data_IF_016492095442
#
_entry.id   IF_016492095442
#
_cell.length_a   1.000
_cell.length_b   1.000
_cell.length_c   1.000
_cell.angle_alpha   90.00
_cell.angle_beta   90.00
_cell.angle_gamma   90.00
#
_symmetry.space_group_name_H-M   'P 1'
#
loop_
_entity.id
_entity.type
_entity.pdbx_description
1 polymer ?
#
# COMPACT_ATOMS: atom_id res chain seq x y z
N UNK A 1 -0.59 27.09 1.94
CA UNK A 1 -0.57 27.74 0.54
C UNK A 1 0.94 27.28 0.25
N UNK A 2 0.70 26.55 -1.34
CA UNK A 2 1.89 26.24 -2.10
C UNK A 2 2.08 26.52 -3.12
N UNK A 3 2.30 27.96 -3.36
CA UNK A 3 2.32 28.57 -4.19
C UNK A 3 2.75 28.08 -6.15
N UNK A 4 3.69 26.77 -5.74
CA UNK A 4 4.89 26.14 -6.67
C UNK A 4 4.04 25.50 -7.40
N UNK A 5 4.14 25.07 -8.70
CA UNK A 5 3.34 23.83 -9.06
C UNK A 5 5.14 23.10 -9.28
N UNK A 6 5.02 21.54 -8.91
CA UNK A 6 6.05 20.32 -9.00
C UNK A 6 6.85 21.12 -10.71
N UNK A 7 6.25 20.75 -11.36
CA UNK A 7 7.47 21.33 -12.75
C UNK A 7 7.88 22.38 -12.76
N UNK A 8 7.18 23.58 -12.02
CA UNK A 8 8.25 24.81 -11.25
C UNK A 8 9.19 24.72 -11.11
N UNK A 9 9.28 24.26 -9.59
CA UNK A 9 10.32 23.70 -8.32
C UNK A 9 11.00 22.69 -9.68
N UNK A 10 11.10 21.59 -10.40
CA UNK A 10 11.78 21.09 -11.01
C UNK A 10 12.86 22.27 -11.74
N UNK A 11 12.47 23.14 -12.87
CA UNK A 11 13.14 23.59 -13.31
C UNK A 11 13.91 24.20 -12.52
N UNK A 12 13.68 24.86 -11.86
CA UNK A 12 14.17 25.90 -10.60
C UNK A 12 15.48 24.94 -10.22
N UNK A 13 15.30 23.11 -9.64
CA UNK A 13 16.22 22.81 -9.05
C UNK A 13 17.48 22.25 -10.78
N UNK A 14 16.97 22.23 -11.84
CA UNK A 14 17.54 22.14 -12.71
C UNK A 14 18.55 23.28 -13.16
N UNK A 15 18.25 24.51 -12.61
CA UNK A 15 19.27 25.77 -12.43
C UNK A 15 19.96 25.62 -11.16
N UNK A 16 20.01 24.78 -10.41
CA UNK A 16 20.54 24.57 -9.03
C UNK A 16 20.55 25.99 -7.85
N UNK A 17 19.15 25.90 -7.78
CA UNK A 17 18.38 26.87 -6.60
C UNK A 17 18.25 25.77 -5.86
N UNK A 18 19.12 25.94 -4.66
CA UNK A 18 18.71 24.87 -3.28
C UNK A 18 17.90 25.50 -2.78
N UNK A 19 16.83 26.51 -2.95
CA UNK A 19 15.29 26.98 -2.10
C UNK A 19 14.94 26.06 -2.54
N UNK A 20 14.72 26.24 -4.17
CA UNK A 20 13.49 25.36 -4.74
C UNK A 20 13.26 23.77 -4.57
N UNK A 21 14.93 23.01 -4.34
CA UNK A 21 15.05 21.98 -3.70
C UNK A 21 14.82 21.37 -2.17
N UNK A 22 14.92 22.80 -1.31
CA UNK A 22 14.18 22.71 -0.13
C UNK A 22 12.80 22.86 -0.21
N UNK A 23 12.29 23.72 -0.73
CA UNK A 23 10.55 23.44 -0.99
C UNK A 23 10.04 22.10 -1.23
N UNK A 24 10.91 21.51 -2.51
CA UNK A 24 10.22 20.13 -3.12
C UNK A 24 10.21 18.95 -1.82
N UNK A 25 11.28 18.90 -0.83
CA UNK A 25 11.52 18.18 0.04
C UNK A 25 9.77 18.66 1.29
N UNK A 26 9.93 19.64 1.51
CA UNK A 26 8.46 20.08 2.43
C UNK A 26 7.67 19.58 2.12
N UNK A 27 7.65 19.88 0.70
CA UNK A 27 6.50 19.51 0.23
C UNK A 27 6.09 17.85 0.57
N UNK A 28 7.13 17.25 0.05
CA UNK A 28 7.02 15.66 -0.20
C UNK A 28 7.06 14.62 1.44
N UNK A 29 7.88 15.61 2.11
CA UNK A 29 8.04 14.93 3.74
C UNK A 29 6.40 14.46 4.05
N UNK A 30 5.87 14.77 4.20
CA UNK A 30 4.31 14.50 4.24
C UNK A 30 4.15 13.41 3.27
N UNK A 31 4.17 13.41 2.09
CA UNK A 31 4.19 11.51 1.61
C UNK A 31 4.81 10.77 1.99
N UNK A 32 5.78 10.99 2.21
CA UNK A 32 7.15 9.97 2.77
C UNK A 32 6.62 9.11 4.14
N UNK A 33 6.27 10.39 5.00
CA UNK A 33 5.52 10.11 6.38
C UNK A 33 4.40 8.98 6.24
N UNK A 34 3.21 9.70 5.70
CA UNK A 34 2.35 8.84 5.69
C UNK A 34 2.67 7.47 4.88
N UNK A 35 3.53 7.24 4.16
CA UNK A 35 3.92 5.95 3.19
C UNK A 35 4.60 5.01 4.62
N UNK A 36 5.51 5.12 4.81
CA UNK A 36 6.33 4.73 6.67
C UNK A 36 5.01 4.05 7.42
N UNK A 37 3.47 4.88 7.50
CA UNK A 37 3.42 4.33 8.65
C UNK A 37 2.08 3.53 7.88
N UNK A 38 1.44 3.88 6.56
CA UNK A 38 1.18 2.57 6.03
C UNK A 38 1.55 1.06 5.89
N UNK A 39 2.87 1.26 5.30
CA UNK A 39 3.40 0.29 5.65
C UNK A 39 4.20 -0.89 7.30
N UNK A 40 3.52 -0.21 8.30
CA UNK A 40 3.46 -0.35 9.38
C UNK A 40 5.01 -0.28 10.00
N UNK A 41 5.97 0.33 9.60
CA UNK A 41 7.79 -0.31 9.75
C UNK A 41 7.63 0.40 11.60
N UNK A 42 8.51 -1.09 12.28
CA UNK A 42 8.95 -0.80 13.58
C UNK A 42 9.64 0.60 13.61
N UNK A 43 9.60 1.12 14.89
CA UNK A 43 9.95 2.49 15.28
C UNK A 43 11.53 3.02 14.83
N UNK A 44 12.20 1.52 15.36
CA UNK A 44 13.26 1.83 15.32
C UNK A 44 14.11 1.82 13.65
N UNK A 45 13.03 1.32 12.62
CA UNK A 45 13.57 1.10 11.19
C UNK A 45 13.00 2.89 11.15
N UNK A 46 12.09 3.67 11.23
CA UNK A 46 11.09 4.26 10.46
C UNK A 46 12.26 5.90 10.37
N UNK A 47 13.57 6.01 10.90
CA UNK A 47 14.48 6.48 10.56
C UNK A 47 14.76 6.25 9.59
N UNK A 48 15.73 4.98 9.34
CA UNK A 48 15.97 4.62 8.21
C UNK A 48 15.19 4.63 7.16
N UNK A 49 13.99 4.31 6.93
CA UNK A 49 12.59 4.21 5.76
C UNK A 49 12.54 5.43 5.55
N UNK A 50 12.57 6.70 6.04
CA UNK A 50 12.81 7.97 6.38
C UNK A 50 13.63 8.93 5.34
N UNK A 51 14.70 8.13 5.43
CA UNK A 51 16.40 8.76 5.06
C UNK A 51 16.39 8.14 3.64
N UNK A 52 15.90 6.43 3.49
CA UNK A 52 16.04 6.12 2.21
C UNK A 52 14.38 6.73 1.36
N UNK A 53 13.01 6.98 1.91
CA UNK A 53 12.57 8.40 1.71
C UNK A 53 13.11 9.49 0.69
N UNK A 54 13.92 10.46 1.91
CA UNK A 54 14.38 11.28 0.85
C UNK A 54 15.30 11.00 -0.25
N UNK A 55 16.19 9.85 -0.18
CA UNK A 55 16.99 9.42 -1.31
C UNK A 55 16.14 9.35 -2.48
N UNK A 56 15.36 8.73 -1.75
CA UNK A 56 14.26 8.22 -3.34
C UNK A 56 13.68 9.97 -3.79
N UNK A 57 13.47 10.63 -3.08
CA UNK A 57 12.86 11.98 -3.93
C UNK A 57 13.94 12.78 -4.55
N UNK A 58 15.32 12.82 -4.23
CA UNK A 58 15.84 13.31 -4.80
C UNK A 58 16.31 12.83 -6.24
N UNK A 59 16.22 11.45 -5.96
CA UNK A 59 16.36 10.45 -7.24
C UNK A 59 15.41 10.58 -7.99
N UNK A 60 14.03 10.88 -7.69
CA UNK A 60 12.72 11.13 -8.61
C UNK A 60 13.49 12.56 -9.54
N UNK A 61 13.55 13.40 -8.26
CA UNK A 61 13.94 14.87 -9.22
C UNK A 61 15.01 15.20 -9.83
N UNK A 62 15.86 14.58 -10.05
CA UNK A 62 16.90 14.16 -11.06
C UNK A 62 16.70 13.04 -12.65
N UNK A 63 15.88 12.33 -11.94
CA UNK A 63 15.54 11.40 -13.46
C UNK A 63 14.46 11.73 -13.51
N UNK A 64 13.36 12.20 -13.20
CA UNK A 64 11.83 12.86 -13.79
C UNK A 64 11.66 13.57 -15.12
N UNK A 65 11.75 12.35 -16.06
CA UNK A 65 11.25 13.31 -17.63
C UNK A 65 9.79 14.17 -17.07
N UNK A 66 10.04 15.03 -18.00
CA UNK A 66 8.82 15.90 -18.23
C UNK A 66 7.35 15.62 -18.88
N UNK A 67 8.14 14.35 -20.47
CA UNK A 67 7.60 14.26 -21.24
C UNK A 67 6.97 13.16 -20.41
N UNK A 68 6.94 12.78 -19.58
CA UNK A 68 6.14 11.82 -19.08
C UNK A 68 4.49 11.89 -18.71
N UNK A 69 3.82 10.74 -18.93
CA UNK A 69 2.24 11.01 -18.83
C UNK A 69 1.79 10.96 -17.54
N UNK A 70 2.73 10.74 -16.60
CA UNK A 70 2.67 10.82 -15.62
C UNK A 70 2.78 12.01 -14.92
N UNK A 71 2.16 13.14 -13.46
CA UNK A 71 2.83 14.10 -12.78
C UNK A 71 3.66 13.55 -11.84
N UNK A 72 4.52 14.20 -11.46
CA UNK A 72 5.65 14.13 -10.74
C UNK A 72 5.24 13.53 -9.09
N UNK A 73 3.79 13.81 -9.00
CA UNK A 73 3.63 13.50 -7.71
C UNK A 73 3.14 11.51 -7.30
N UNK A 74 2.73 11.43 -8.85
CA UNK A 74 1.57 9.84 -9.40
C UNK A 74 3.35 8.85 -9.24
N UNK A 75 4.65 9.42 -10.05
CA UNK A 75 5.44 9.08 -10.41
C UNK A 75 6.38 9.36 -9.00
N UNK A 76 6.78 9.45 -7.96
CA UNK A 76 7.64 9.45 -7.27
C UNK A 76 6.79 8.64 -5.82
N UNK A 77 5.72 8.58 -6.30
CA UNK A 77 4.51 7.85 -5.07
C UNK A 77 5.05 6.59 -5.47
N UNK A 78 4.74 6.12 -6.71
CA UNK A 78 4.86 4.94 -7.28
C UNK A 78 6.33 3.93 -6.70
N UNK A 79 7.30 4.86 -7.28
CA UNK A 79 8.60 4.65 -6.88
C UNK A 79 9.26 4.17 -5.79
N UNK A 80 8.59 5.69 -4.68
CA UNK A 80 8.87 5.09 -3.30
C UNK A 80 8.24 4.13 -2.33
N UNK A 81 6.90 3.89 -3.50
CA UNK A 81 6.35 2.47 -2.90
C UNK A 81 6.81 1.34 -2.88
N UNK A 82 7.46 1.24 -4.17
CA UNK A 82 8.46 -0.21 -4.47
C UNK A 82 9.97 -0.24 -4.17
N UNK A 83 10.20 1.16 -3.91
CA UNK A 83 11.47 1.18 -2.81
C UNK A 83 11.70 0.19 -1.93
N UNK A 84 10.05 1.23 -1.04
CA UNK A 84 9.72 -0.01 0.74
C UNK A 84 9.75 -1.18 0.64
N UNK A 85 8.84 -1.69 -0.51
CA UNK A 85 8.75 -3.58 -0.82
C UNK A 85 10.33 -3.99 -0.76
N UNK A 86 10.74 -3.36 -1.58
CA UNK A 86 12.39 -3.64 -2.03
C UNK A 86 13.27 -4.01 -0.51
N UNK A 87 12.87 -2.61 0.44
CA UNK A 87 13.66 -2.41 1.84
C UNK A 87 13.08 -3.23 2.36
N UNK A 88 11.79 -3.54 2.56
CA UNK A 88 11.15 -4.69 3.66
C UNK A 88 11.49 -6.40 3.14
N UNK A 89 11.55 -6.88 1.76
CA UNK A 89 11.81 -7.87 1.26
C UNK A 89 13.88 -8.08 1.40
N UNK A 90 14.76 -7.22 1.80
CA UNK A 90 15.66 -7.12 1.73
C UNK A 90 16.19 -7.71 3.46
N UNK A 91 15.00 -6.76 4.44
CA UNK A 91 14.96 -7.11 6.52
C UNK A 91 14.49 -8.23 6.22
N UNK A 92 13.57 -8.63 5.87
CA UNK A 92 13.08 -10.23 5.74
C UNK A 92 13.68 -11.28 5.81
N UNK A 93 14.82 -10.86 5.11
CA UNK A 93 15.77 -12.04 5.15
C UNK A 93 16.66 -12.60 5.86
N UNK A 94 16.54 -11.45 7.16
CA UNK A 94 17.45 -11.48 8.56
C UNK A 94 16.68 -11.45 9.62
N UNK A 95 15.32 -10.83 9.72
CA UNK A 95 14.58 -10.71 10.82
C UNK A 95 13.21 -10.88 10.32
N UNK A 96 12.48 -12.28 10.38
CA UNK A 96 11.57 -12.70 10.73
C UNK A 96 10.38 -12.86 9.56
N UNK A 97 9.59 -13.82 9.27
CA UNK A 97 8.57 -13.66 8.21
C UNK A 97 7.38 -12.59 8.16
N UNK A 98 7.67 -11.09 7.65
CA UNK A 98 6.83 -10.18 7.18
C UNK A 98 5.99 -10.75 6.24
N UNK A 99 4.65 -11.64 5.87
CA UNK A 99 4.05 -12.05 5.44
C UNK A 99 3.67 -10.39 4.59
N UNK A 100 4.50 -10.40 3.10
CA UNK A 100 3.63 -9.54 2.00
C UNK A 100 2.86 -10.10 1.90
N UNK A 101 1.51 -9.29 2.39
CA UNK A 101 0.01 -9.55 2.07
C UNK A 101 0.03 -8.89 0.40
N UNK A 102 -0.63 -9.62 -0.74
CA UNK A 102 -0.16 -9.78 -2.08
C UNK A 102 -1.60 -8.64 -2.73
N UNK A 103 -1.80 -8.21 -1.48
CA UNK A 103 -3.08 -6.90 -1.98
C UNK A 103 -2.60 -5.27 -1.73
N UNK A 104 -1.44 -4.73 -2.47
CA UNK A 104 -1.25 -3.50 -3.09
C UNK A 104 -2.00 -3.26 -4.18
N UNK A 105 -3.50 -3.42 -4.02
CA UNK A 105 -4.61 -2.69 -3.90
C UNK A 105 -5.65 -1.98 -3.99
N UNK A 106 -4.94 -0.64 -5.03
CA UNK A 106 -5.59 0.93 -4.42
C UNK A 106 -6.10 0.92 -3.56
N UNK A 107 -5.24 2.31 -2.33
CA UNK A 107 -5.21 3.37 -1.83
C UNK A 107 -5.77 4.05 -2.55
N UNK A 108 -6.91 4.82 -3.30
CA UNK A 108 -7.71 5.43 -3.37
C UNK A 108 -7.33 6.55 -2.22
N UNK A 109 -7.48 7.22 -1.70
CA UNK A 109 -8.22 8.51 -0.74
C UNK A 109 -9.51 8.07 -0.25
N UNK A 110 -9.14 8.00 0.92
CA UNK A 110 -10.40 8.69 1.83
C UNK A 110 -9.99 8.60 3.36
N UNK A 111 -9.63 9.40 4.16
CA UNK A 111 -9.61 9.96 5.39
C UNK A 111 -10.87 9.23 6.52
N UNK A 112 -10.53 8.18 6.90
CA UNK A 112 -11.22 7.75 8.04
C UNK A 112 -10.46 6.84 9.30
N UNK A 113 -10.84 7.20 10.54
CA UNK A 113 -9.87 6.43 11.02
C UNK A 113 -11.03 5.19 11.32
N UNK A 114 -9.97 4.00 11.14
CA UNK A 114 -10.49 2.70 11.09
C UNK A 114 -10.18 2.17 12.48
N UNK A 115 -10.74 1.70 13.66
CA UNK A 115 -10.73 1.02 14.81
C UNK A 115 -10.50 -0.32 13.87
N UNK A 116 -9.31 -1.18 14.39
CA UNK A 116 -8.93 -2.42 13.64
C UNK A 116 -9.08 -3.73 14.42
N UNK A 117 -10.34 -3.93 14.08
CA UNK A 117 -10.97 -5.27 14.80
C UNK A 117 -10.43 -6.40 14.14
N UNK A 118 -10.01 -7.72 15.21
CA UNK A 118 -9.60 -8.41 14.71
C UNK A 118 -10.38 -9.27 13.82
N UNK A 119 -9.06 -9.77 13.19
CA UNK A 119 -9.68 -10.55 11.08
C UNK A 119 -10.37 -12.04 11.87
N UNK A 120 -10.37 -12.64 12.73
CA UNK A 120 -11.03 -13.45 13.41
C UNK A 120 -11.90 -12.97 13.92
N UNK A 121 -11.91 -11.93 14.80
CA UNK A 121 -13.82 -11.64 14.62
C UNK A 121 -14.96 -11.57 13.64
N UNK A 122 -13.93 -10.87 12.64
CA UNK A 122 -14.63 -10.66 11.31
C UNK A 122 -15.02 -12.07 10.17
N UNK A 123 -14.44 -12.94 10.63
CA UNK A 123 -14.61 -14.20 10.32
C UNK A 123 -15.56 -15.14 10.47
N UNK A 124 -15.82 -14.86 11.97
CA UNK A 124 -16.26 -16.20 12.94
C UNK A 124 -18.05 -15.60 12.40
N UNK A 125 -17.83 -13.89 12.07
CA UNK A 125 -19.06 -13.36 12.46
C UNK A 125 -19.59 -13.71 10.72
N UNK A 126 -19.33 -14.09 9.59
CA UNK A 126 -18.98 -13.91 7.83
C UNK A 126 -19.56 -15.75 7.93
N UNK A 127 -20.95 -16.14 7.46
CA UNK A 127 -21.28 -17.31 6.67
C UNK A 127 -20.48 -17.32 5.14
N UNK A 128 -19.43 -18.53 4.93
CA UNK A 128 -19.27 -18.71 3.49
C UNK A 128 -19.64 -20.06 3.30
N UNK A 129 -19.93 -20.13 1.96
CA UNK A 129 -19.96 -21.30 1.61
C UNK A 129 -18.71 -22.29 1.48
N UNK A 130 -19.61 -23.79 1.40
CA UNK A 130 -18.17 -25.00 1.45
C UNK A 130 -17.21 -24.62 0.23
N UNK A 131 -17.28 -23.93 -0.13
CA UNK A 131 -16.17 -23.54 -1.63
C UNK A 131 -15.90 -22.39 -1.11
N UNK A 132 -16.00 -21.43 -0.63
CA UNK A 132 -15.44 -19.95 -0.09
C UNK A 132 -14.53 -20.49 0.84
N UNK A 133 -15.34 -21.35 2.16
CA UNK A 133 -14.30 -21.76 3.10
C UNK A 133 -12.53 -22.26 2.65
N UNK A 134 -12.76 -23.16 1.55
CA UNK A 134 -11.79 -24.07 1.11
C UNK A 134 -10.90 -22.72 0.69
N UNK A 135 -11.57 -21.85 -0.42
CA UNK A 135 -10.54 -20.84 -0.90
C UNK A 135 -10.08 -20.07 -0.16
N UNK A 136 -10.70 -19.84 1.01
CA UNK A 136 -10.24 -19.10 2.06
C UNK A 136 -9.21 -19.45 2.70
N UNK A 137 -8.91 -20.89 3.26
CA UNK A 137 -7.95 -21.75 3.87
C UNK A 137 -7.00 -21.50 2.90
N UNK A 138 -7.10 -22.04 1.51
CA UNK A 138 -6.09 -21.78 0.79
C UNK A 138 -5.30 -20.74 0.44
N UNK A 139 -5.79 -19.48 0.78
CA UNK A 139 -5.40 -18.16 0.60
C UNK A 139 -4.58 -17.96 1.98
N UNK A 140 -5.42 -18.22 3.06
CA UNK A 140 -4.19 -18.15 4.45
C UNK A 140 -3.41 -18.95 4.63
N UNK A 141 -3.15 -19.50 3.53
CA UNK A 141 -2.04 -20.83 3.86
C UNK A 141 -0.91 -19.76 2.23
N UNK A 142 -1.33 -18.53 1.47
CA UNK A 142 -0.68 -18.07 0.83
C UNK A 142 -0.76 -18.57 0.05
N UNK A 143 -1.78 -19.67 -0.65
CA UNK A 143 -1.25 -20.08 -2.42
C UNK A 143 -1.76 -18.58 -3.17
N UNK A 144 -1.51 -18.94 -4.37
CA UNK A 144 -1.82 -18.21 -5.40
C UNK A 144 -3.17 -18.47 -6.22
N UNK A 145 -4.06 -17.38 -6.79
CA UNK A 145 -4.84 -17.78 -7.52
C UNK A 145 -5.10 -19.22 -8.39
N UNK A 146 -4.16 -18.82 -8.85
CA UNK A 146 -3.15 -20.07 -10.02
C UNK A 146 -3.96 -21.50 -9.05
N UNK A 147 -2.14 -21.59 -8.42
CA UNK A 147 -2.66 -22.74 -7.41
C UNK A 147 -3.94 -23.43 -6.48
N UNK A 148 -4.77 -22.57 -6.26
CA UNK A 148 -5.64 -22.26 -5.90
C UNK A 148 -6.89 -23.28 -6.90
N UNK A 149 -6.63 -23.25 -8.22
CA UNK A 149 -7.51 -23.42 -9.21
C UNK A 149 -7.57 -24.61 -9.60
N UNK A 150 -5.79 -25.23 -9.47
CA UNK A 150 -5.19 -25.98 -9.43
C UNK A 150 -5.68 -27.44 -8.79
N UNK A 151 -5.66 -26.70 -7.58
CA UNK A 151 -5.76 -27.91 -6.13
C UNK A 151 -7.48 -27.95 -5.77
N UNK A 152 -8.40 -26.99 -6.48
CA UNK A 152 -9.76 -27.38 -5.94
C UNK A 152 -9.96 -27.91 -7.36
N UNK A 153 -9.46 -28.19 -8.30
CA UNK A 153 -10.07 -28.30 -10.05
C UNK A 153 -11.02 -28.10 -10.12
N UNK A 154 -11.08 -26.43 -10.13
CA UNK A 154 -11.91 -25.46 -10.90
C UNK A 154 -11.29 -24.59 -11.52
N UNK A 155 -12.13 -23.62 -12.57
CA UNK A 155 -11.86 -22.05 -13.31
C UNK A 155 -10.63 -21.24 -12.37
N UNK A 156 -9.96 -20.84 -12.97
CA UNK A 156 -9.37 -19.73 -12.37
C UNK A 156 -10.25 -18.91 -11.87
N UNK A 157 -11.33 -18.58 -13.11
CA UNK A 157 -12.17 -17.24 -12.80
C UNK A 157 -13.26 -17.47 -11.63
N UNK A 158 -13.51 -18.90 -11.50
CA UNK A 158 -14.61 -19.27 -10.30
C UNK A 158 -13.92 -19.16 -8.74
N UNK A 159 -12.31 -19.46 -8.55
CA UNK A 159 -11.78 -18.62 -7.22
C UNK A 159 -11.25 -16.96 -7.60
N UNK A 160 -11.59 -16.28 -8.57
CA UNK A 160 -12.12 -14.99 -8.85
C UNK A 160 -13.20 -14.59 -7.67
N UNK A 161 -14.21 -15.09 -8.79
CA UNK A 161 -15.26 -14.87 -8.22
C UNK A 161 -15.74 -15.35 -6.46
N UNK A 162 -15.47 -16.22 -5.98
CA UNK A 162 -15.19 -16.73 -4.31
C UNK A 162 -14.48 -15.57 -3.55
N UNK A 163 -13.45 -15.50 -4.49
CA UNK A 163 -12.76 -14.62 -3.08
C UNK A 163 -13.55 -12.75 -3.19
N UNK A 164 -14.11 -12.24 -4.70
CA UNK A 164 -14.85 -11.13 -4.28
C UNK A 164 -15.84 -11.39 -3.60
N UNK A 165 -16.44 -12.42 -3.74
CA UNK A 165 -17.37 -12.86 -2.46
C UNK A 165 -17.17 -12.85 -0.94
N UNK A 166 -16.05 -13.42 -0.61
CA UNK A 166 -15.61 -13.12 0.38
C UNK A 166 -15.01 -11.40 0.88
N UNK A 167 -14.55 -11.17 0.18
CA UNK A 167 -14.30 -9.87 0.43
C UNK A 167 -15.77 -8.72 0.86
N UNK A 168 -16.55 -8.92 -0.37
CA UNK A 168 -17.99 -8.60 -0.36
C UNK A 168 -18.53 -8.60 1.27
N UNK A 169 -18.41 -9.99 1.99
CA UNK A 169 -19.00 -10.62 3.00
C UNK A 169 -18.68 -9.60 3.89
N UNK A 170 -17.23 -9.84 4.34
CA UNK A 170 -16.01 -9.33 4.94
C UNK A 170 -16.25 -7.30 5.14
N UNK A 171 -16.92 -6.98 4.21
CA UNK A 171 -16.66 -5.51 4.38
C UNK A 171 -18.08 -5.24 4.81
N UNK A 172 -19.51 -6.49 4.49
CA UNK A 172 -20.80 -5.67 4.94
C UNK A 172 -20.30 -5.83 6.40
N UNK A 173 -20.23 -7.11 6.81
CA UNK A 173 -19.81 -6.92 8.11
C UNK A 173 -19.39 -5.88 8.99
N UNK A 174 -18.22 -5.31 8.52
CA UNK A 174 -16.91 -4.40 9.31
C UNK A 174 -18.41 -3.29 9.19
N UNK A 175 -18.70 -2.89 7.86
CA UNK A 175 -19.85 -1.83 7.95
C UNK A 175 -20.68 -1.87 9.24
N UNK A 176 -21.56 -3.49 9.22
CA UNK A 176 -22.49 -3.18 10.30
C UNK A 176 -21.79 -3.24 11.61
N UNK A 177 -20.53 -3.40 11.74
CA UNK A 177 -20.30 -3.22 13.49
C UNK A 177 -19.95 -1.65 13.44
N UNK A 178 -19.03 -1.45 12.28
CA UNK A 178 -19.40 0.67 12.42
C UNK A 178 -20.41 1.44 12.65
N UNK A 179 -21.31 0.76 12.29
CA UNK A 179 -22.85 1.23 12.59
C UNK A 179 -23.31 1.06 13.85
N UNK A 180 -22.81 -0.40 14.81
CA UNK A 180 -23.15 -0.39 15.88
C UNK A 180 -22.80 0.21 17.03
N UNK A 181 -21.25 0.87 16.85
CA UNK A 181 -20.57 1.83 17.78
C UNK A 181 -20.76 3.42 17.82
N UNK A 182 -21.91 3.43 16.94
CA UNK A 182 -22.23 5.09 16.73
C UNK A 182 -23.86 5.37 17.90
N UNK A 183 -24.04 4.49 18.38
CA UNK A 183 -25.02 4.44 19.40
C UNK A 183 -24.69 4.24 20.98
#
# INVERSE_FOLDING_TARGET
MHRYNDYELLYLISEQNEIALNIMYQKYIPLIKARIAAFRIKEHNREDFFQEGLFMLFRAITTYRTDSRKTFNKYFDMILQRHFIQLLRRESKHFYNVVLTDKIDYLKEEDAKEESYDLDTLLSLCKFSPFEQKVLELRLRNHSIKEISEELGCRVQQVYDANDRIKRKLKAVKKSLDKKLQI
#
